data_IF_747752323142
#
_entry.id   IF_747752323142
#
_cell.length_a   1.000
_cell.length_b   1.000
_cell.length_c   1.000
_cell.angle_alpha   90.00
_cell.angle_beta   90.00
_cell.angle_gamma   90.00
#
_symmetry.space_group_name_H-M   'P 1'
#
loop_
_entity.id
_entity.type
_entity.pdbx_description
1 polymer ?
#
# COMPACT_ATOMS: atom_id res chain seq x y z
N UNK A 1 14.19 11.61 -1.34
CA UNK A 1 12.80 10.51 -1.48
C UNK A 1 13.77 8.90 -1.20
N UNK A 2 12.67 8.66 -0.41
CA UNK A 2 13.31 7.09 -0.14
C UNK A 2 13.33 6.22 -1.31
N UNK A 3 13.83 5.45 -1.59
CA UNK A 3 13.75 4.31 -2.97
C UNK A 3 13.41 3.54 -2.17
N UNK A 4 12.15 2.80 -3.24
CA UNK A 4 12.15 1.12 -2.95
C UNK A 4 12.60 0.61 -3.50
N UNK A 5 13.43 -0.27 -2.79
CA UNK A 5 14.47 -0.56 -3.62
C UNK A 5 14.10 -2.18 -4.78
N UNK A 6 12.88 -2.31 -4.27
CA UNK A 6 12.29 -3.60 -4.49
C UNK A 6 11.31 -3.77 -5.73
N UNK A 7 10.94 -2.67 -6.63
CA UNK A 7 10.46 -1.94 -7.48
C UNK A 7 9.32 -3.42 -8.23
N UNK A 8 10.46 -4.02 -8.81
CA UNK A 8 9.80 -4.95 -9.51
C UNK A 8 8.85 -6.01 -8.78
N UNK A 9 9.73 -6.50 -7.62
CA UNK A 9 9.00 -7.35 -7.13
C UNK A 9 7.52 -7.06 -6.40
N UNK A 10 7.71 -5.32 -5.84
CA UNK A 10 6.37 -4.91 -5.72
C UNK A 10 5.30 -5.09 -6.84
N UNK A 11 6.23 -4.49 -8.11
CA UNK A 11 4.83 -4.76 -8.95
C UNK A 11 4.27 -6.14 -9.07
N UNK A 12 5.45 -7.47 -9.11
CA UNK A 12 4.86 -8.70 -9.11
C UNK A 12 4.04 -9.07 -8.65
N UNK A 13 3.96 -8.66 -6.87
CA UNK A 13 2.80 -8.89 -5.76
C UNK A 13 1.66 -8.27 -6.25
N UNK A 14 1.60 -6.92 -7.02
CA UNK A 14 0.34 -6.45 -7.11
C UNK A 14 -0.41 -7.17 -8.10
N UNK A 15 0.39 -7.54 -9.22
CA UNK A 15 -0.04 -8.51 -10.31
C UNK A 15 -0.59 -9.67 -9.61
N UNK A 16 0.11 -10.33 -8.95
CA UNK A 16 -0.32 -11.77 -8.52
C UNK A 16 -1.48 -11.65 -7.62
N UNK A 17 -1.76 -10.60 -7.18
CA UNK A 17 -3.13 -10.50 -6.10
C UNK A 17 -3.90 -9.48 -6.70
N UNK A 18 -4.16 -9.87 -7.33
CA UNK A 18 -5.10 -8.36 -8.08
C UNK A 18 -5.34 -7.14 -8.00
N UNK A 19 -4.32 -6.81 -7.30
CA UNK A 19 -4.32 -5.48 -7.06
C UNK A 19 -4.30 -4.58 -8.73
N UNK A 20 -4.83 -3.92 -8.52
CA UNK A 20 -5.30 -2.66 -9.51
C UNK A 20 -4.69 -1.22 -9.60
N UNK A 21 -4.52 -1.11 -8.23
CA UNK A 21 -3.95 0.26 -7.75
C UNK A 21 -3.40 0.31 -6.71
N UNK A 22 -2.42 0.88 -6.41
CA UNK A 22 -1.35 0.79 -4.73
C UNK A 22 -0.86 1.96 -4.53
N UNK A 23 -1.15 2.60 -3.72
CA UNK A 23 -0.37 3.94 -3.58
C UNK A 23 0.21 3.94 -2.12
N UNK A 24 1.02 4.57 -1.66
CA UNK A 24 1.84 5.16 0.12
C UNK A 24 1.06 6.25 0.22
N UNK A 25 0.88 5.93 1.55
CA UNK A 25 1.23 7.18 2.47
C UNK A 25 1.75 7.57 3.75
N UNK A 26 1.08 8.28 4.61
CA UNK A 26 1.34 8.64 5.72
C UNK A 26 3.24 8.43 6.14
N UNK A 27 3.65 8.34 7.13
CA UNK A 27 4.69 8.72 7.52
C UNK A 27 5.66 8.51 6.64
N UNK A 28 5.93 7.59 5.73
CA UNK A 28 6.55 7.15 5.07
C UNK A 28 7.16 8.30 3.54
N UNK A 29 5.83 8.59 3.02
CA UNK A 29 5.51 10.19 2.22
C UNK A 29 6.11 11.66 2.48
N UNK A 30 5.86 11.67 4.09
CA UNK A 30 5.82 12.62 4.41
C UNK A 30 7.56 12.99 5.25
N UNK A 31 8.28 11.93 5.28
CA UNK A 31 9.30 11.85 5.14
C UNK A 31 9.88 11.76 6.80
N UNK A 32 9.02 11.24 7.44
CA UNK A 32 9.66 10.87 8.90
C UNK A 32 9.53 9.73 9.10
N UNK A 33 9.72 8.87 8.04
CA UNK A 33 9.89 7.38 7.94
C UNK A 33 11.46 6.74 8.60
N UNK A 34 11.27 5.98 9.83
CA UNK A 34 12.26 5.11 10.26
C UNK A 34 12.32 3.71 9.86
N UNK A 35 13.32 2.94 10.20
CA UNK A 35 13.39 1.52 10.28
C UNK A 35 12.23 1.14 11.47
N UNK A 36 11.83 1.89 12.27
CA UNK A 36 10.63 1.08 13.22
C UNK A 36 9.26 1.45 12.75
N UNK A 37 9.37 2.79 11.39
CA UNK A 37 8.19 2.61 11.26
C UNK A 37 6.99 1.79 10.39
N UNK A 38 5.88 2.16 10.31
CA UNK A 38 5.02 0.75 9.38
C UNK A 38 4.89 1.76 8.12
N UNK A 39 4.66 0.53 7.06
CA UNK A 39 4.34 1.40 5.55
C UNK A 39 3.03 1.26 5.20
N UNK A 40 2.82 2.70 5.10
CA UNK A 40 1.01 2.53 4.80
C UNK A 40 0.57 2.48 3.51
N UNK A 41 0.21 1.14 3.50
CA UNK A 41 -0.37 0.82 1.74
C UNK A 41 -1.67 1.44 1.49
N UNK A 42 -2.15 2.13 0.79
CA UNK A 42 -3.98 1.81 -0.03
C UNK A 42 -3.76 1.47 -1.36
N UNK A 43 -4.79 0.20 -0.98
CA UNK A 43 -4.82 -0.85 -2.44
C UNK A 43 -6.29 -0.81 -2.92
N UNK A 44 -6.50 -1.02 -3.91
CA UNK A 44 -7.50 -1.45 -4.80
C UNK A 44 -7.65 -2.89 -5.30
N UNK A 45 -8.97 -3.76 -5.18
CA UNK A 45 -8.48 -4.72 -6.09
C UNK A 45 -9.54 -5.23 -7.23
N UNK A 46 -9.30 -5.80 -8.17
CA UNK A 46 -9.87 -6.23 -9.28
C UNK A 46 -11.19 -7.10 -8.60
N UNK A 47 -11.20 -8.09 -7.48
CA UNK A 47 -11.69 -9.23 -7.13
C UNK A 47 -11.96 -8.73 -5.46
N UNK A 48 -12.64 -9.33 -5.02
CA UNK A 48 -13.42 -9.04 -3.60
C UNK A 48 -12.19 -9.87 -3.00
N UNK A 49 -11.97 -9.70 -1.54
CA UNK A 49 -10.91 -10.04 -0.89
C UNK A 49 -11.12 -10.86 0.59
N UNK A 50 -10.88 -11.95 0.61
CA UNK A 50 -11.00 -12.07 2.41
C UNK A 50 -10.18 -11.70 3.41
N UNK A 51 -11.03 -11.43 4.58
CA UNK A 51 -9.52 -11.15 5.63
C UNK A 51 -8.62 -11.21 5.71
N UNK A 52 -8.23 -12.90 5.62
CA UNK A 52 -7.64 -13.81 5.86
C UNK A 52 -6.53 -13.52 3.78
N UNK A 53 -7.27 -13.33 3.51
CA UNK A 53 -6.15 -12.95 2.62
C UNK A 53 -5.40 -11.37 2.17
N UNK A 54 -6.39 -10.71 2.81
CA UNK A 54 -5.47 -9.25 2.35
C UNK A 54 -4.43 -9.26 3.87
N UNK A 55 -4.45 -9.93 4.76
CA UNK A 55 -3.66 -10.73 5.74
C UNK A 55 -2.47 -10.81 5.53
N UNK A 56 -2.53 -12.08 4.64
CA UNK A 56 -1.72 -12.58 3.53
C UNK A 56 -0.53 -11.89 2.57
N UNK A 57 -1.29 -10.97 2.07
CA UNK A 57 -0.80 -10.31 0.99
C UNK A 57 -0.13 -9.12 1.69
N UNK A 58 -0.82 -8.48 2.72
CA UNK A 58 0.07 -7.50 3.74
C UNK A 58 1.41 -8.20 4.10
N UNK A 59 1.30 -9.43 4.54
CA UNK A 59 2.55 -10.00 4.88
C UNK A 59 3.47 -10.16 3.99
N UNK A 60 3.35 -10.36 2.18
CA UNK A 60 4.48 -10.55 1.15
C UNK A 60 4.31 -9.03 1.11
N UNK A 61 4.13 -8.32 1.39
CA UNK A 61 4.45 -6.55 0.92
C UNK A 61 5.90 -6.50 2.02
N UNK A 62 4.89 -6.89 3.28
CA UNK A 62 6.32 -6.43 4.64
C UNK A 62 7.75 -7.37 4.27
N UNK A 63 7.33 -8.49 3.86
CA UNK A 63 8.67 -8.77 3.03
C UNK A 63 9.41 -7.97 1.76
N UNK A 64 8.63 -7.36 0.79
CA UNK A 64 9.29 -7.52 -0.47
C UNK A 64 9.51 -5.97 0.22
N UNK A 65 9.24 -4.99 0.91
CA UNK A 65 9.69 -3.43 1.45
C UNK A 65 10.50 -3.99 2.52
N UNK A 66 10.88 -5.01 3.43
CA UNK A 66 11.85 -4.63 3.96
C UNK A 66 11.57 -4.24 5.48
N UNK A 67 9.98 -4.14 5.66
CA UNK A 67 9.76 -3.16 7.35
C UNK A 67 7.58 -3.67 6.60
N UNK A 68 7.34 -3.52 8.31
CA UNK A 68 6.20 -3.92 8.64
C UNK A 68 5.07 -2.88 7.37
N UNK A 69 4.32 -3.59 6.66
CA UNK A 69 3.51 -2.94 5.76
C UNK A 69 1.48 -3.25 6.56
N UNK A 70 1.08 -1.98 5.99
CA UNK A 70 -0.61 -1.61 6.91
C UNK A 70 -1.44 -1.39 5.56
N UNK A 71 -2.08 -2.42 4.80
CA UNK A 71 -2.60 -2.95 3.99
C UNK A 71 -4.36 -2.09 4.16
N UNK A 72 -4.02 -1.48 3.72
CA UNK A 72 -5.67 -0.60 3.98
C UNK A 72 -6.44 -0.90 2.56
N UNK A 73 -7.50 -0.69 2.28
CA UNK A 73 -8.51 -0.82 1.15
C UNK A 73 -9.45 0.33 1.37
N UNK A 74 -9.89 1.13 0.29
CA UNK A 74 -10.25 1.81 0.07
C UNK A 74 -11.77 2.04 0.86
N UNK A 75 -12.51 1.00 0.80
CA UNK A 75 -13.38 0.71 1.90
C UNK A 75 -14.07 0.68 2.91
N UNK A 76 -12.84 0.39 3.31
CA UNK A 76 -11.96 0.30 5.12
C UNK A 76 -11.50 1.44 5.65
N UNK A 77 -11.53 2.78 4.96
CA UNK A 77 -11.03 3.91 5.36
C UNK A 77 -12.56 4.85 5.66
N UNK A 78 -12.80 5.72 6.56
CA UNK A 78 -13.33 6.38 6.02
C UNK A 78 -13.51 7.48 5.52
N UNK A 79 -15.17 8.04 5.25
CA UNK A 79 -14.53 9.02 3.84
C UNK A 79 -14.52 10.40 4.49
N UNK A 80 -14.31 10.64 5.86
CA UNK A 80 -13.10 11.61 6.12
C UNK A 80 -11.67 11.95 6.26
N UNK A 81 -11.23 10.01 6.24
CA UNK A 81 -9.61 10.34 5.94
C UNK A 81 -9.41 9.79 4.66
N UNK A 82 -10.43 9.53 3.55
CA UNK A 82 -10.37 9.26 2.21
C UNK A 82 -9.31 10.59 1.87
N UNK A 83 -9.88 11.55 1.36
CA UNK A 83 -9.84 12.89 0.55
C UNK A 83 -8.60 13.33 1.22
N UNK A 84 -8.12 13.37 2.31
CA UNK A 84 -6.76 13.33 3.27
C UNK A 84 -5.69 12.25 2.58
N UNK A 85 -6.03 11.71 2.69
CA UNK A 85 -5.25 10.31 2.40
C UNK A 85 -4.79 10.22 0.50
N UNK A 86 -6.03 10.50 -0.15
CA UNK A 86 -5.51 11.04 -1.53
C UNK A 86 -4.78 12.25 -1.80
N UNK A 87 -4.79 13.37 -1.20
CA UNK A 87 -4.45 14.32 -1.48
C UNK A 87 -2.30 14.19 -0.81
N UNK A 88 -2.72 13.05 0.07
CA UNK A 88 -1.21 13.03 0.58
C UNK A 88 -0.33 11.68 -0.18
N UNK A 89 -1.27 11.29 -0.72
CA UNK A 89 -0.78 9.73 -1.10
C UNK A 89 0.50 9.72 -2.39
N UNK A 90 1.18 9.16 -2.36
CA UNK A 90 2.30 8.65 -4.01
C UNK A 90 1.91 7.17 -4.30
N UNK A 91 1.09 7.51 -5.68
CA UNK A 91 0.63 6.18 -6.22
C UNK A 91 2.04 5.18 -6.54
N UNK A 92 2.34 3.73 -6.69
CA UNK A 92 3.45 3.36 -6.64
C UNK A 92 2.83 2.55 -8.06
N UNK A 93 1.20 2.05 -8.22
CA UNK A 93 0.85 1.11 -9.26
C UNK A 93 -0.34 1.36 -9.34
N UNK A 94 -0.95 1.48 -10.66
CA UNK A 94 -2.06 1.95 -11.13
C UNK A 94 -2.06 3.35 -11.23
N UNK A 95 -3.37 3.59 -11.62
CA UNK A 95 -3.86 4.86 -11.82
C UNK A 95 -5.05 5.43 -10.60
N UNK A 96 -4.77 6.79 -10.12
CA UNK A 96 -5.81 6.75 -9.34
C UNK A 96 -6.64 7.56 -9.78
N UNK A 97 -8.37 7.23 -9.58
CA UNK A 97 -9.51 7.73 -10.29
C UNK A 97 -10.53 6.91 -10.54
#
# INVERSE_FOLDING_TARGET
MRDISNKKELLETCRNNDIVFLAVFGSFVKGDFTEKSDIDLLARFSKPKSLLELVRIEREFSRVLGNKADLLTETSISPYLRDRIKNEMEVVYGKAG
#
